data_IF_203182792260
#
_entry.id   IF_203182792260
#
_cell.length_a   1.000
_cell.length_b   1.000
_cell.length_c   1.000
_cell.angle_alpha   90.00
_cell.angle_beta   90.00
_cell.angle_gamma   90.00
#
_symmetry.space_group_name_H-M   'P 1'
#
loop_
_entity.id
_entity.type
_entity.pdbx_description
1 polymer ?
#
# COMPACT_ATOMS: atom_id res chain seq x y z
N UNK A 1 18.89 -11.19 -6.11
CA UNK A 1 18.81 -9.87 -6.84
C UNK A 1 18.71 -9.32 -6.32
N UNK A 2 19.54 -7.59 -7.04
CA UNK A 2 18.97 -6.75 -6.10
C UNK A 2 17.94 -5.51 -7.15
N UNK A 3 17.33 -5.25 -6.52
CA UNK A 3 16.09 -4.68 -7.19
C UNK A 3 16.00 -3.16 -7.23
N UNK A 4 15.81 -2.23 -8.14
CA UNK A 4 15.63 -1.08 -8.06
C UNK A 4 14.29 -0.51 -7.31
N UNK A 5 13.97 0.61 -6.63
CA UNK A 5 12.64 1.41 -6.28
C UNK A 5 11.54 2.63 -6.68
N UNK A 6 10.90 2.32 -6.93
CA UNK A 6 9.85 3.73 -7.51
C UNK A 6 9.31 3.74 -6.14
N UNK A 7 9.18 5.22 -6.09
CA UNK A 7 8.52 5.56 -4.78
C UNK A 7 7.78 6.92 -4.55
N UNK A 8 6.34 6.43 -4.35
CA UNK A 8 5.69 7.91 -4.21
C UNK A 8 5.98 8.29 -2.51
N UNK A 9 6.19 9.67 -2.31
CA UNK A 9 6.26 10.10 -0.91
C UNK A 9 5.16 10.79 -0.24
N UNK A 10 4.77 10.46 0.81
CA UNK A 10 3.63 11.43 1.81
C UNK A 10 2.90 11.71 0.41
N UNK A 11 2.00 10.85 -0.18
CA UNK A 11 1.02 11.22 -0.80
C UNK A 11 -0.32 11.57 -0.02
N UNK A 12 -0.67 13.07 0.00
CA UNK A 12 -1.81 13.16 1.04
C UNK A 12 -2.84 12.51 0.60
N UNK A 13 -3.88 12.81 1.40
CA UNK A 13 -5.29 11.82 0.81
C UNK A 13 -6.18 12.30 2.65
N UNK A 14 -7.25 12.03 2.23
CA UNK A 14 -7.91 12.38 3.22
C UNK A 14 -9.45 11.33 3.54
N UNK A 15 -9.80 10.93 4.53
CA UNK A 15 -10.84 9.53 4.76
C UNK A 15 -11.16 9.41 6.05
N UNK A 16 -11.91 8.24 6.04
CA UNK A 16 -12.50 7.90 7.75
C UNK A 16 -11.12 7.12 7.84
N UNK A 17 -10.58 6.84 9.16
CA UNK A 17 -9.95 5.94 9.61
C UNK A 17 -10.16 6.12 10.34
N UNK A 18 -10.04 5.19 11.55
CA UNK A 18 -9.93 4.81 13.03
C UNK A 18 -11.25 4.10 13.70
N UNK A 19 -10.55 3.49 15.08
CA UNK A 19 -11.56 3.37 16.07
C UNK A 19 -12.68 4.27 16.53
N UNK A 20 -12.59 5.36 16.58
CA UNK A 20 -12.62 6.25 18.04
C UNK A 20 -14.21 6.69 17.28
N UNK A 21 -15.33 7.41 17.85
CA UNK A 21 -16.19 7.53 17.57
C UNK A 21 -16.27 8.92 16.23
N UNK A 22 -15.64 10.07 16.68
CA UNK A 22 -15.03 10.66 16.19
C UNK A 22 -14.05 10.48 14.76
N UNK A 23 -13.50 9.82 14.77
CA UNK A 23 -12.86 9.37 13.85
C UNK A 23 -14.02 8.72 12.68
N UNK A 24 -14.68 8.11 13.25
CA UNK A 24 -15.76 7.25 12.24
C UNK A 24 -16.97 8.06 11.38
N UNK A 25 -16.93 9.25 12.08
CA UNK A 25 -17.92 10.25 11.16
C UNK A 25 -16.98 11.67 10.27
N UNK A 26 -15.68 11.55 10.78
CA UNK A 26 -15.14 13.20 10.49
C UNK A 26 -13.74 12.02 9.38
N UNK A 27 -13.95 12.76 8.09
CA UNK A 27 -12.72 12.76 7.35
C UNK A 27 -11.11 13.38 7.90
N UNK A 28 -10.18 12.53 8.09
CA UNK A 28 -9.35 13.14 8.39
C UNK A 28 -7.78 13.06 7.28
N UNK A 29 -6.68 13.64 7.30
CA UNK A 29 -5.99 13.96 6.37
C UNK A 29 -5.12 12.31 6.85
N UNK A 30 -4.65 11.70 5.61
CA UNK A 30 -3.84 10.86 5.71
C UNK A 30 -2.52 10.65 5.07
N UNK A 31 -1.17 10.34 5.30
CA UNK A 31 -0.15 10.48 4.22
C UNK A 31 0.05 9.10 4.16
N UNK A 32 0.43 8.29 2.69
CA UNK A 32 0.47 7.27 2.08
C UNK A 32 2.07 7.19 1.43
N UNK A 33 2.60 6.54 1.89
CA UNK A 33 3.99 6.45 1.20
C UNK A 33 4.04 5.20 0.43
N UNK A 34 4.53 4.99 -0.59
CA UNK A 34 4.67 4.07 -1.73
C UNK A 34 6.28 3.41 -1.84
N UNK A 35 7.01 1.99 -1.51
CA UNK A 35 8.08 2.08 -2.60
C UNK A 35 7.74 0.89 -3.08
N UNK A 36 7.63 0.74 -4.30
CA UNK A 36 7.65 -0.68 -5.59
C UNK A 36 9.03 -1.09 -5.51
N UNK A 37 9.47 -2.21 -5.32
CA UNK A 37 10.93 -2.55 -5.84
C UNK A 37 10.67 -3.35 -6.91
N UNK A 38 11.28 -3.30 -7.76
CA UNK A 38 11.29 -3.78 -9.04
C UNK A 38 12.53 -3.69 -9.77
N UNK A 39 12.42 -4.50 -11.11
CA UNK A 39 13.74 -3.59 -12.26
C UNK A 39 12.92 -2.97 -12.96
N UNK A 40 13.84 -1.93 -13.17
CA UNK A 40 14.05 -0.67 -13.84
C UNK A 40 14.64 -0.73 -14.94
N UNK A 41 15.76 -1.73 -15.32
CA UNK A 41 16.63 -1.96 -16.26
C UNK A 41 15.65 -1.96 -17.94
N UNK A 42 14.46 -2.61 -17.62
CA UNK A 42 13.76 -2.81 -19.23
C UNK A 42 13.29 -1.68 -19.45
N UNK A 43 12.55 -0.85 -18.47
CA UNK A 43 12.49 0.87 -19.29
C UNK A 43 12.88 1.83 -18.98
N UNK A 44 14.58 1.53 -18.33
CA UNK A 44 15.40 2.55 -18.64
C UNK A 44 16.03 2.12 -20.27
N UNK A 45 16.02 0.97 -20.75
CA UNK A 45 16.51 0.26 -22.26
C UNK A 45 15.56 1.36 -23.62
N UNK A 46 14.42 0.79 -23.21
CA UNK A 46 13.08 0.63 -23.91
C UNK A 46 12.42 1.97 -24.31
N UNK A 47 12.71 3.23 -23.03
CA UNK A 47 12.24 4.45 -22.82
C UNK A 47 10.78 4.53 -23.47
N UNK A 48 9.92 3.02 -23.11
CA UNK A 48 8.85 2.74 -23.32
C UNK A 48 7.83 3.15 -21.88
N UNK A 49 6.82 3.27 -21.99
CA UNK A 49 5.96 3.49 -20.92
C UNK A 49 5.35 2.05 -20.25
N UNK A 50 5.45 1.52 -21.52
CA UNK A 50 4.41 0.05 -21.25
C UNK A 50 5.31 -1.09 -20.34
N UNK A 51 6.58 -0.35 -20.42
CA UNK A 51 7.78 -1.30 -19.27
C UNK A 51 8.12 -0.70 -18.47
N UNK A 52 6.85 -0.09 -17.48
CA UNK A 52 8.02 1.15 -16.36
C UNK A 52 6.60 0.25 -16.07
N UNK A 53 6.88 0.56 -14.13
CA UNK A 53 5.37 0.42 -13.43
C UNK A 53 4.62 1.86 -13.09
N UNK A 54 3.34 1.39 -13.60
CA UNK A 54 2.10 2.75 -13.43
C UNK A 54 2.68 3.26 -11.95
N UNK A 55 3.33 4.15 -11.14
CA UNK A 55 3.03 4.55 -10.25
C UNK A 55 1.98 5.39 -10.10
N UNK A 56 1.51 5.57 -11.44
CA UNK A 56 0.33 6.96 -10.63
C UNK A 56 -1.22 6.10 -11.04
N UNK A 57 -1.20 4.79 -11.38
CA UNK A 57 -2.21 4.01 -10.79
C UNK A 57 -2.42 3.55 -9.80
N UNK A 58 -1.00 3.34 -9.15
CA UNK A 58 -0.78 2.47 -7.98
C UNK A 58 -1.53 3.66 -6.79
N UNK A 59 -0.98 5.05 -7.23
CA UNK A 59 -1.19 5.99 -6.24
C UNK A 59 -2.94 6.36 -6.39
N UNK A 60 -3.39 6.10 -7.61
CA UNK A 60 -4.53 6.49 -7.69
C UNK A 60 -5.70 5.03 -6.84
N UNK A 61 -5.32 4.11 -6.33
CA UNK A 61 -5.58 2.83 -5.88
C UNK A 61 -5.42 3.23 -4.65
N UNK A 62 -4.21 3.54 -3.93
CA UNK A 62 -4.20 3.88 -2.37
C UNK A 62 -5.18 5.18 -2.09
N UNK A 63 -5.30 6.33 -3.01
CA UNK A 63 -5.55 7.08 -2.47
C UNK A 63 -7.70 6.89 -2.70
N UNK A 64 -7.98 6.21 -3.40
CA UNK A 64 -9.33 5.76 -3.48
C UNK A 64 -9.98 4.60 -2.14
N UNK A 65 -9.14 3.66 -1.94
CA UNK A 65 -8.63 2.72 -0.50
C UNK A 65 -9.02 3.70 0.50
N UNK A 66 -8.18 4.81 0.84
CA UNK A 66 -8.21 5.89 1.90
C UNK A 66 -9.64 6.88 1.59
N UNK A 67 -10.18 7.15 0.69
CA UNK A 67 -11.22 7.93 0.46
C UNK A 67 -12.73 7.52 0.75
N UNK A 68 -12.77 5.87 0.70
CA UNK A 68 -13.81 5.56 0.07
C UNK A 68 -13.92 3.75 1.10
N UNK A 69 -12.63 3.46 1.74
CA UNK A 69 -12.15 2.31 2.41
C UNK A 69 -12.95 2.30 4.28
N UNK A 70 -13.20 3.47 4.98
CA UNK A 70 -13.60 3.40 5.98
C UNK A 70 -12.96 2.47 6.88
N UNK A 71 -12.03 2.61 6.60
CA UNK A 71 -11.02 1.11 7.94
C UNK A 71 -10.63 1.80 8.82
N UNK A 72 -11.19 0.80 10.17
CA UNK A 72 -11.22 0.86 11.83
C UNK A 72 -9.21 0.98 11.74
N UNK A 73 -8.49 0.25 11.11
CA UNK A 73 -7.28 0.27 11.58
C UNK A 73 -6.47 0.55 10.52
N UNK A 74 -5.37 1.30 10.79
CA UNK A 74 -4.18 1.57 9.43
C UNK A 74 -4.21 0.30 9.17
N UNK A 75 -3.51 -0.62 9.98
CA UNK A 75 -2.79 -2.00 9.52
C UNK A 75 -3.81 -2.88 8.65
N UNK A 76 -5.19 -1.75 8.47
CA UNK A 76 -6.00 -3.15 7.86
C UNK A 76 -5.31 -2.32 6.15
N UNK A 77 -5.78 -0.95 6.16
CA UNK A 77 -6.11 -0.13 4.91
C UNK A 77 -4.29 -0.42 4.82
N UNK A 78 -3.24 -0.38 5.30
CA UNK A 78 -1.63 -0.43 5.01
C UNK A 78 -1.63 -1.89 4.15
N UNK A 79 -2.50 -3.22 4.08
CA UNK A 79 -2.34 -4.41 3.57
C UNK A 79 -3.12 -4.28 2.70
N UNK A 80 -4.17 -3.73 2.19
CA UNK A 80 -5.27 -3.04 1.39
C UNK A 80 -4.29 -2.80 0.20
N UNK A 81 -3.74 -1.69 0.57
CA UNK A 81 -2.61 -0.90 -0.25
C UNK A 81 -1.51 -1.70 -0.64
N UNK A 82 -0.96 -2.88 0.13
CA UNK A 82 -0.17 -3.85 -0.15
C UNK A 82 0.16 -4.47 -1.26
N UNK A 83 -1.39 -5.18 -0.97
CA UNK A 83 -2.46 -5.72 -2.03
C UNK A 83 -2.89 -5.57 -3.69
N UNK A 84 -2.91 -4.11 -3.46
CA UNK A 84 -3.05 -3.52 -4.77
C UNK A 84 -1.52 -3.10 -5.08
N UNK A 85 -0.50 -2.97 -4.36
CA UNK A 85 0.72 -2.40 -5.71
C UNK A 85 0.88 -3.69 -5.91
N UNK A 86 0.81 -4.91 -5.29
CA UNK A 86 1.54 -6.22 -5.78
C UNK A 86 0.67 -7.02 -7.35
N UNK A 87 -0.52 -6.13 -7.19
CA UNK A 87 -1.10 -6.76 -8.34
C UNK A 87 -0.73 -6.59 -9.97
N UNK A 88 0.76 -5.42 -9.57
CA UNK A 88 1.29 -5.86 -11.07
C UNK A 88 2.36 -6.73 -10.95
N UNK A 89 2.56 -7.83 -11.78
CA UNK A 89 3.82 -8.82 -11.41
C UNK A 89 4.64 -8.31 -11.27
N UNK A 90 5.36 -7.00 -12.05
CA UNK A 90 6.58 -6.42 -12.20
C UNK A 90 7.25 -5.84 -10.46
N UNK A 91 6.26 -5.85 -10.03
CA UNK A 91 6.53 -5.00 -8.33
C UNK A 91 6.61 -6.49 -7.58
N UNK A 92 7.79 -6.78 -7.89
CA UNK A 92 8.41 -7.77 -6.83
C UNK A 92 8.21 -7.49 -4.91
N UNK A 93 7.82 -6.62 -4.64
CA UNK A 93 7.70 -6.29 -3.09
C UNK A 93 7.37 -5.14 -3.19
N UNK A 94 6.48 -4.38 -1.75
CA UNK A 94 6.59 -3.28 -2.16
C UNK A 94 6.76 -3.24 -0.10
N UNK A 95 7.00 -1.57 -0.01
CA UNK A 95 6.55 -1.29 1.60
C UNK A 95 5.57 0.05 1.49
N UNK A 96 4.92 -0.21 2.05
CA UNK A 96 3.46 0.59 2.55
C UNK A 96 3.54 1.34 4.23
N UNK A 97 3.72 2.63 4.22
CA UNK A 97 3.84 3.47 5.15
C UNK A 97 2.31 4.44 4.84
N UNK A 98 1.70 4.24 5.68
CA UNK A 98 0.64 5.01 6.01
C UNK A 98 0.31 5.63 7.63
N UNK A 99 0.51 7.07 7.68
CA UNK A 99 0.20 7.90 8.93
C UNK A 99 -1.03 8.72 8.77
N UNK A 100 -1.51 9.03 9.83
CA UNK A 100 -2.22 9.56 10.53
C UNK A 100 -1.75 10.96 10.79
N UNK A 101 -1.19 12.50 10.94
CA UNK A 101 -0.80 13.22 10.93
C UNK A 101 -1.48 14.30 11.85
N UNK A 102 -2.43 14.25 12.47
CA UNK A 102 -3.07 14.56 13.67
C UNK A 102 -3.70 13.53 14.86
N UNK A 103 -3.22 12.31 14.75
CA UNK A 103 -3.48 11.45 15.74
C UNK A 103 -3.15 11.69 17.21
N UNK A 104 -2.29 12.33 16.63
CA UNK A 104 -1.90 12.66 18.80
C UNK A 104 -1.37 14.64 18.12
N UNK A 105 -1.50 15.04 19.48
CA UNK A 105 -1.04 16.80 19.23
C UNK A 105 0.66 16.70 19.25
N UNK A 106 1.03 15.63 20.42
CA UNK A 106 2.47 15.94 20.43
C UNK A 106 3.16 15.06 19.22
N UNK A 107 3.11 14.75 18.66
CA UNK A 107 3.87 13.52 17.26
C UNK A 107 3.44 14.40 15.71
N UNK A 108 4.27 14.31 15.44
CA UNK A 108 4.40 14.51 13.46
C UNK A 108 3.36 13.39 13.25
N UNK A 109 2.92 12.69 13.67
CA UNK A 109 2.12 11.29 12.74
C UNK A 109 2.37 9.94 13.92
N UNK A 110 1.47 9.36 13.15
CA UNK A 110 1.08 7.99 13.86
C UNK A 110 0.53 6.50 12.96
N UNK A 111 1.44 6.11 12.73
CA UNK A 111 1.29 5.25 11.63
C UNK A 111 1.88 3.96 11.54
N UNK A 112 1.58 3.48 10.68
CA UNK A 112 1.94 1.71 10.23
C UNK A 112 2.84 1.80 9.13
N UNK A 113 4.10 1.21 8.87
CA UNK A 113 4.83 0.41 7.84
C UNK A 113 5.01 -1.08 7.58
N UNK A 114 5.00 -1.63 6.60
CA UNK A 114 4.59 -3.12 6.29
C UNK A 114 5.51 -2.85 5.39
N UNK A 115 5.83 -4.32 4.97
CA UNK A 115 6.58 -4.97 3.90
C UNK A 115 5.93 -6.69 3.24
N UNK A 116 5.36 -6.17 1.85
CA UNK A 116 4.98 -7.67 1.41
C UNK A 116 5.76 -7.42 -0.03
N UNK A 117 5.72 -9.36 0.49
CA UNK A 117 6.44 -9.79 -1.69
C UNK A 117 5.18 -10.34 -2.56
N UNK A 118 5.64 -9.81 -3.47
CA UNK A 118 4.92 -11.33 -3.92
C UNK A 118 4.85 -12.51 -3.82
N UNK A 119 4.24 -13.72 -3.66
CA UNK A 119 4.08 -14.48 -3.28
C UNK A 119 4.87 -15.58 -4.51
N UNK A 120 5.63 -16.61 -3.92
CA UNK A 120 6.03 -17.92 -4.93
C UNK A 120 5.01 -18.76 -4.93
N UNK A 121 5.38 -19.99 -5.78
CA UNK A 121 4.63 -21.46 -6.23
C UNK A 121 4.46 -21.88 -4.73
N UNK A 122 5.36 -21.82 -3.87
CA UNK A 122 5.60 -22.10 -2.27
C UNK A 122 4.72 -21.58 -1.32
N UNK A 123 4.97 -20.63 -1.52
CA UNK A 123 4.08 -19.69 -0.91
C UNK A 123 2.30 -19.73 -1.12
N UNK A 124 1.91 -19.75 -2.52
CA UNK A 124 0.73 -19.75 -2.96
C UNK A 124 0.24 -21.07 -2.33
N UNK A 125 1.10 -22.29 -2.26
CA UNK A 125 0.08 -23.35 -2.61
C UNK A 125 -0.09 -23.30 -0.84
N UNK A 126 0.95 -22.38 0.11
CA UNK A 126 0.32 -22.84 1.49
C UNK A 126 -0.52 -21.91 1.43
N UNK A 127 -0.68 -20.80 1.15
CA UNK A 127 -1.94 -19.93 1.05
C UNK A 127 -3.43 -20.40 0.88
N UNK A 128 -2.83 -21.39 -0.27
CA UNK A 128 -4.46 -22.38 -0.49
C UNK A 128 -4.63 -23.09 0.33
N UNK A 129 -4.03 -23.63 0.65
CA UNK A 129 -4.29 -24.88 1.45
C UNK A 129 -5.00 -24.19 3.20
N UNK A 130 -4.77 -22.91 3.33
CA UNK A 130 -4.90 -22.36 4.91
C UNK A 130 -6.10 -21.87 4.22
N UNK A 131 -6.19 -21.20 3.60
CA UNK A 131 -7.47 -20.27 2.97
C UNK A 131 -8.86 -20.82 3.04
N UNK A 132 -9.19 -22.01 3.34
CA UNK A 132 -10.18 -22.65 3.74
C UNK A 132 -10.78 -22.30 4.92
N UNK A 133 -9.86 -22.62 5.75
CA UNK A 133 -10.44 -22.41 6.80
C UNK A 133 -10.45 -21.07 7.50
N UNK A 134 -10.19 -20.09 7.07
CA UNK A 134 -10.11 -18.85 7.30
C UNK A 134 -11.45 -18.51 6.33
N UNK A 135 -12.20 -18.50 6.12
CA UNK A 135 -13.61 -18.35 5.63
C UNK A 135 -13.51 -17.21 6.43
N UNK A 136 -13.24 -17.03 6.41
CA UNK A 136 -13.41 -15.27 6.66
C UNK A 136 -14.81 -14.56 6.00
#
# INVERSE_FOLDING_TARGET
MNLDRVVVRDLLCRGILGIHPEERVTPQAVRVSLTLECDTRPAAASERIEDAVDYSAVADRARTLVETGGFQLVETLCDRIAAACLEDPRVRACVVRVEKPDALPDAAGVGVTIRREQADEADWDTREFIAPTADR
#
